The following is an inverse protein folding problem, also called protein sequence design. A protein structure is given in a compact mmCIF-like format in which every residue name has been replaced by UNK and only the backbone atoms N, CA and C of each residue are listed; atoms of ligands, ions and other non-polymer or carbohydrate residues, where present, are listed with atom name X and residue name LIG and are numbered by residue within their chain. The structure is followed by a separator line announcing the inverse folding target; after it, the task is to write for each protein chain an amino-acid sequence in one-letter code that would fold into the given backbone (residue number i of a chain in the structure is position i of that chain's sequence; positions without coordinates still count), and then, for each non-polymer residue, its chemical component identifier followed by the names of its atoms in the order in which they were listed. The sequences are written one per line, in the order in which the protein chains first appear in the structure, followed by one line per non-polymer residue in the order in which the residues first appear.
data_IF_171779191965
#
_entry.id   IF_171779191965
#
_cell.length_a   1.000
_cell.length_b   1.000
_cell.length_c   1.000
_cell.angle_alpha   90.00
_cell.angle_beta   90.00
_cell.angle_gamma   90.00
#
_symmetry.space_group_name_H-M   'P 1'
#
loop_
_entity.id
_entity.type
_entity.pdbx_description
1 polymer ?
#
# COMPACT_ATOMS: atom_id res chain seq x y z
N UNK A 1 17.97 -18.79 -6.54
CA UNK A 1 17.32 -17.84 -5.97
C UNK A 1 15.90 -17.74 -6.15
N UNK A 2 15.12 -17.84 -5.58
CA UNK A 2 13.22 -17.43 -5.45
C UNK A 2 13.34 -15.90 -5.92
N UNK A 3 13.20 -15.86 -6.96
CA UNK A 3 12.42 -14.13 -7.62
C UNK A 3 10.81 -14.23 -6.84
N UNK A 4 10.74 -13.67 -5.97
CA UNK A 4 9.64 -13.32 -5.31
C UNK A 4 8.84 -11.96 -6.44
N UNK A 5 7.95 -12.60 -7.05
CA UNK A 5 7.41 -11.32 -8.09
C UNK A 5 6.10 -10.80 -7.57
N UNK A 6 6.18 -9.57 -6.67
CA UNK A 6 4.75 -9.19 -6.90
C UNK A 6 4.56 -7.42 -7.40
N UNK A 7 3.69 -7.13 -8.13
CA UNK A 7 3.54 -5.76 -9.04
C UNK A 7 3.36 -5.00 -7.54
N UNK A 8 4.24 -4.71 -6.61
CA UNK A 8 4.13 -3.22 -6.00
C UNK A 8 4.31 -2.10 -6.84
N UNK A 9 2.95 -0.75 -6.31
CA UNK A 9 3.21 0.51 -6.97
C UNK A 9 2.85 1.14 -5.56
N UNK A 10 3.64 2.48 -5.74
CA UNK A 10 4.15 3.51 -4.98
C UNK A 10 2.48 4.31 -4.67
N UNK A 11 1.72 4.28 -3.88
CA UNK A 11 0.72 5.50 -4.14
C UNK A 11 0.64 6.14 -2.63
N UNK A 12 -0.16 7.10 -3.51
CA UNK A 12 -1.00 8.51 -2.39
C UNK A 12 -2.12 8.06 -1.78
N UNK A 13 -2.40 8.34 -0.69
CA UNK A 13 -3.39 8.19 -0.68
C UNK A 13 -4.12 9.64 -0.73
N UNK A 14 -5.84 9.48 -1.26
CA UNK A 14 -6.38 10.45 -1.49
C UNK A 14 -7.46 11.40 -0.43
N UNK A 15 -7.75 10.69 0.89
CA UNK A 15 -8.28 10.80 2.07
C UNK A 15 -7.34 10.77 3.46
N UNK A 16 -6.74 11.50 4.20
CA UNK A 16 -6.30 11.34 5.61
C UNK A 16 -4.95 11.30 5.68
N UNK A 17 -3.84 10.89 5.94
CA UNK A 17 -2.66 10.40 6.06
C UNK A 17 -2.07 8.89 5.91
N UNK A 18 -0.85 8.69 5.50
CA UNK A 18 -0.71 7.20 5.71
C UNK A 18 -0.66 6.68 6.97
N UNK A 19 -0.32 7.32 7.98
CA UNK A 19 -0.13 7.33 9.75
C UNK A 19 -1.40 6.47 10.05
N UNK A 20 -2.46 7.15 9.45
CA UNK A 20 -3.97 6.67 9.72
C UNK A 20 -4.14 5.16 9.24
N UNK A 21 -3.24 4.52 8.92
CA UNK A 21 -3.38 3.29 8.06
C UNK A 21 -2.34 2.13 8.79
N UNK A 22 -1.32 2.40 9.62
CA UNK A 22 -0.92 1.77 9.96
C UNK A 22 -1.67 -0.14 10.73
N UNK A 23 -3.06 -0.08 10.82
CA UNK A 23 -3.75 -1.13 11.07
C UNK A 23 -4.68 -1.85 9.97
N UNK A 24 -4.00 -1.33 8.73
CA UNK A 24 -4.69 -1.62 7.43
C UNK A 24 -4.05 -2.18 6.40
N UNK A 25 -2.55 -2.90 6.71
CA UNK A 25 -1.77 -3.94 5.71
C UNK A 25 -2.89 -4.92 5.58
N UNK A 26 -2.94 -5.06 4.52
CA UNK A 26 -4.01 -6.56 4.00
C UNK A 26 -5.08 -6.34 3.87
N UNK A 27 -5.67 -4.62 3.62
CA UNK A 27 -6.82 -3.80 3.14
C UNK A 27 -6.91 -3.95 1.83
N UNK A 28 -7.94 -3.93 1.32
CA UNK A 28 -8.56 -3.39 -0.38
C UNK A 28 -8.27 -2.09 -0.80
N UNK A 29 -7.93 -1.81 -1.48
CA UNK A 29 -7.65 -0.26 -2.07
C UNK A 29 -8.50 0.18 -3.48
N UNK A 30 -9.13 1.04 -3.49
CA UNK A 30 -9.21 1.83 -4.94
C UNK A 30 -9.56 3.24 -5.38
N UNK A 31 -8.36 3.17 -6.32
CA UNK A 31 -8.40 4.54 -7.54
C UNK A 31 -9.42 5.38 -7.70
N UNK A 32 -9.00 6.26 -6.50
CA UNK A 32 -10.06 7.61 -6.90
C UNK A 32 -10.22 8.54 -8.24
N UNK A 33 -9.95 8.01 -9.14
CA UNK A 33 -9.85 9.20 -10.43
C UNK A 33 -8.60 9.77 -10.71
N UNK A 34 -7.81 10.16 -9.55
CA UNK A 34 -6.80 11.32 -9.51
C UNK A 34 -5.40 10.26 -9.28
N UNK A 35 -4.38 11.49 -9.48
CA UNK A 35 -3.27 10.94 -9.79
C UNK A 35 -2.25 11.65 -8.67
N UNK A 36 -1.02 11.04 -8.80
CA UNK A 36 -0.24 12.10 -8.00
C UNK A 36 1.09 11.60 -8.01
N UNK A 37 1.88 12.17 -9.43
CA UNK A 37 2.47 11.35 -9.84
C UNK A 37 3.69 12.49 -9.78
N UNK A 38 4.99 11.93 -9.13
CA UNK A 38 6.15 12.57 -8.72
C UNK A 38 6.64 13.65 -9.87
N UNK A 39 7.06 13.39 -11.02
CA UNK A 39 7.68 14.32 -11.79
C UNK A 39 6.97 14.80 -12.87
N UNK A 40 6.98 16.46 -13.13
CA UNK A 40 6.27 16.72 -15.28
C UNK A 40 7.17 15.86 -15.47
N UNK A 41 6.97 16.16 -17.12
CA UNK A 41 7.76 16.03 -18.43
C UNK A 41 9.27 16.57 -18.78
N UNK A 42 9.61 17.67 -17.82
CA UNK A 42 10.69 18.64 -17.76
C UNK A 42 11.26 18.40 -16.83
N UNK A 43 11.34 17.13 -15.66
CA UNK A 43 11.59 16.83 -14.87
C UNK A 43 12.13 17.72 -13.11
N UNK A 44 10.94 18.68 -13.73
CA UNK A 44 10.25 19.36 -12.33
C UNK A 44 9.73 18.50 -11.42
N UNK A 45 9.57 18.93 -10.12
CA UNK A 45 8.29 18.40 -9.39
C UNK A 45 7.07 18.64 -9.50
N UNK A 46 5.98 18.05 -9.77
CA UNK A 46 4.44 18.55 -10.47
C UNK A 46 4.06 19.19 -9.37
N UNK A 47 3.19 20.09 -9.94
CA UNK A 47 2.73 21.19 -9.52
C UNK A 47 0.42 20.59 -9.46
N UNK A 48 0.33 20.48 -10.99
CA UNK A 48 -0.27 19.72 -11.44
C UNK A 48 -0.45 18.13 -12.29
N UNK A 49 -0.78 17.75 -11.46
CA UNK A 49 -1.31 16.03 -11.39
C UNK A 49 -1.88 15.62 -12.62
N UNK A 50 -1.47 15.17 -13.75
CA UNK A 50 -1.85 14.40 -14.69
C UNK A 50 -1.36 13.30 -15.23
N UNK A 51 -1.83 12.20 -15.92
CA UNK A 51 -0.98 10.98 -16.25
C UNK A 51 -0.36 11.57 -17.70
N UNK A 52 1.06 10.65 -17.47
CA UNK A 52 1.95 10.89 -18.27
C UNK A 52 2.51 9.62 -18.89
N UNK A 53 2.94 9.17 -19.65
CA UNK A 53 3.79 7.83 -20.39
C UNK A 53 4.40 6.93 -19.76
N UNK A 54 5.08 7.86 -18.90
CA UNK A 54 6.07 7.54 -17.98
C UNK A 54 5.84 7.07 -16.39
N UNK A 55 4.71 7.39 -15.91
CA UNK A 55 4.14 7.71 -14.99
C UNK A 55 2.29 7.78 -14.66
N UNK A 56 2.27 7.36 -14.19
CA UNK A 56 0.29 7.24 -13.58
C UNK A 56 0.18 7.14 -12.42
N UNK A 57 0.83 7.47 -11.68
CA UNK A 57 0.44 7.33 -9.83
C UNK A 57 -1.06 7.41 -10.00
N UNK A 58 -1.91 6.73 -9.27
CA UNK A 58 -3.64 7.16 -9.33
C UNK A 58 -3.49 7.19 -7.77
N UNK A 59 -3.85 8.50 -6.88
CA UNK A 59 -4.45 8.20 -5.67
C UNK A 59 -5.14 7.06 -5.27
N UNK A 60 -5.29 6.46 -4.36
CA UNK A 60 -6.22 5.24 -3.70
C UNK A 60 -6.68 5.89 -2.30
N UNK A 61 -8.09 5.00 -2.23
CA UNK A 61 -8.59 4.73 -0.95
C UNK A 61 -9.66 3.91 -0.41
N UNK A 62 -9.63 3.39 0.78
CA UNK A 62 -9.88 2.06 1.27
C UNK A 62 -11.02 1.99 0.56
N UNK A 63 -11.17 0.60 -0.02
CA UNK A 63 -12.54 0.07 -0.15
C UNK A 63 -13.97 -0.04 0.47
N UNK A 64 -14.92 0.25 0.31
CA UNK A 64 -16.40 0.86 0.87
C UNK A 64 -17.44 0.18 0.15
N UNK A 65 -17.15 -0.41 -1.09
CA UNK A 65 -18.45 -0.66 -1.91
C UNK A 65 -18.24 -2.22 -2.26
N UNK A 66 -19.16 -2.79 -2.60
CA UNK A 66 -19.29 -3.98 -2.82
C UNK A 66 -19.03 -4.47 -4.41
N UNK A 67 -18.19 -5.17 -5.05
CA UNK A 67 -17.93 -5.03 -6.18
C UNK A 67 -16.95 -4.24 -7.02
N UNK A 68 -16.64 -3.27 -6.54
CA UNK A 68 -16.42 -1.90 -7.00
C UNK A 68 -15.27 -2.29 -7.94
N UNK A 69 -15.58 -1.88 -9.17
CA UNK A 69 -14.14 -1.84 -10.24
C UNK A 69 -13.33 -1.35 -10.34
N UNK A 70 -13.46 0.02 -9.39
CA UNK A 70 -12.22 0.55 -9.04
C UNK A 70 -10.79 0.27 -8.19
N UNK A 71 -11.15 -1.13 -7.76
CA UNK A 71 -10.00 -1.75 -6.80
C UNK A 71 -8.95 -1.83 -7.44
N UNK A 72 -7.51 -1.75 -7.10
CA UNK A 72 -6.51 -1.22 -7.47
C UNK A 72 -5.41 -2.64 -6.46
N UNK A 73 -5.78 -2.96 -5.36
CA UNK A 73 -4.47 -3.77 -4.86
C UNK A 73 -4.84 -3.40 -3.44
N UNK A 74 -4.44 -4.43 -2.77
CA UNK A 74 -4.01 -4.66 -1.12
C UNK A 74 -2.88 -3.91 -0.52
N UNK A 75 -2.93 -3.12 0.47
CA UNK A 75 -1.84 -2.29 1.22
C UNK A 75 -0.88 -3.37 1.80
N UNK A 76 0.51 -3.28 1.11
CA UNK A 76 1.15 -4.27 1.83
C UNK A 76 2.27 -3.62 2.97
N UNK A 77 2.19 -2.58 2.79
CA UNK A 77 3.37 -1.82 3.66
C UNK A 77 3.07 -0.33 3.23
N UNK A 78 3.40 0.41 4.76
CA UNK A 78 3.30 1.58 4.69
C UNK A 78 4.86 2.18 4.38
N UNK A 79 5.35 3.39 3.65
CA UNK A 79 6.63 3.90 3.83
C UNK A 79 7.41 3.97 5.07
N UNK A 80 8.21 3.91 5.67
CA UNK A 80 8.99 4.58 6.58
C UNK A 80 9.71 6.23 6.73
N UNK A 81 9.32 7.16 6.90
CA UNK A 81 9.57 8.13 7.27
C UNK A 81 10.15 8.40 7.68
N UNK A 82 11.94 8.76 7.59
CA UNK A 82 13.11 9.24 9.00
C UNK A 82 13.42 10.54 8.57
N UNK A 83 13.76 11.35 9.31
CA UNK A 83 15.04 12.46 9.20
C UNK A 83 16.37 11.70 9.10
N UNK A 84 17.45 12.06 8.20
CA UNK A 84 18.42 11.88 7.98
C UNK A 84 19.12 13.30 8.21
N UNK A 85 20.30 13.09 8.83
CA UNK A 85 21.30 14.45 8.71
C UNK A 85 22.33 14.48 8.00
N UNK A 86 22.58 15.15 6.94
CA UNK A 86 23.71 15.18 6.68
C UNK A 86 24.74 16.29 6.81
N UNK A 87 26.11 16.30 6.95
CA UNK A 87 27.17 16.56 6.90
C UNK A 87 27.30 17.23 6.02
N UNK A 88 28.16 18.13 5.37
CA UNK A 88 28.70 18.86 4.21
C UNK A 88 30.00 19.69 4.71
N UNK A 89 30.62 19.79 4.22
CA UNK A 89 32.33 20.45 4.74
C UNK A 89 32.81 21.35 3.92
N UNK A 90 32.77 22.61 4.15
CA UNK A 90 33.47 23.22 3.61
C UNK A 90 34.82 23.89 3.98
N UNK A 91 36.10 24.15 2.83
CA UNK A 91 36.71 24.82 3.39
C UNK A 91 37.23 26.22 2.89
N UNK A 92 37.25 27.06 4.10
CA UNK A 92 37.75 28.32 3.29
C UNK A 92 39.26 28.80 3.84
N UNK A 93 39.31 30.13 3.20
CA UNK A 93 40.94 30.91 4.07
C UNK A 93 40.61 32.02 4.84
N UNK A 94 41.10 32.49 5.75
CA UNK A 94 40.87 33.99 5.89
C UNK A 94 42.31 34.37 5.51
N UNK A 95 42.68 35.94 5.79
CA UNK A 95 43.18 36.99 5.31
C UNK A 95 45.04 36.61 5.81
N UNK A 96 44.86 36.01 6.76
CA UNK A 96 46.14 35.33 7.45
C UNK A 96 46.49 33.78 6.31
N UNK A 97 45.93 33.49 5.17
CA UNK A 97 45.76 32.18 4.60
C UNK A 97 45.70 30.63 5.59
N UNK A 98 45.23 30.79 6.67
CA UNK A 98 44.88 29.92 7.53
C UNK A 98 43.80 28.61 7.20
N UNK A 99 43.44 27.31 7.15
CA UNK A 99 42.49 27.02 6.60
C UNK A 99 41.07 26.79 7.52
N UNK A 100 40.19 27.52 7.42
CA UNK A 100 38.73 27.33 7.87
C UNK A 100 38.32 26.50 7.52
N UNK A 101 37.58 25.59 8.53
CA UNK A 101 36.55 24.63 7.83
C UNK A 101 35.09 24.76 8.29
N UNK A 102 34.12 25.13 7.86
CA UNK A 102 32.66 25.06 8.00
C UNK A 102 31.81 24.26 7.88
N UNK A 103 31.29 23.39 8.90
CA UNK A 103 30.21 22.37 8.52
C UNK A 103 28.97 23.09 8.33
N UNK A 104 28.13 22.52 7.64
CA UNK A 104 26.97 23.14 7.18
C UNK A 104 25.97 21.31 7.37
N UNK A 105 25.24 21.51 7.84
CA UNK A 105 24.15 20.95 8.83
C UNK A 105 22.73 21.03 8.02
N UNK A 106 22.60 19.96 7.30
CA UNK A 106 21.39 19.80 6.53
C UNK A 106 20.15 18.56 7.36
N UNK A 107 18.77 18.91 7.26
CA UNK A 107 18.29 17.72 7.45
C UNK A 107 17.28 17.36 6.50
N UNK A 108 17.57 16.11 5.63
CA UNK A 108 16.62 15.35 4.88
C UNK A 108 15.79 14.23 5.28
N UNK A 109 14.22 14.38 4.37
CA UNK A 109 13.95 13.70 4.80
C UNK A 109 14.03 12.78 3.78
N UNK A 110 13.91 10.88 4.34
CA UNK A 110 14.02 10.15 3.36
C UNK A 110 13.25 8.70 4.07
N UNK A 111 13.06 8.19 3.03
CA UNK A 111 11.83 7.22 3.31
C UNK A 111 12.36 5.94 2.57
N UNK A 112 11.88 5.10 3.33
CA UNK A 112 12.30 3.56 3.54
C UNK A 112 11.06 2.70 2.95
N UNK A 113 11.34 1.70 1.99
CA UNK A 113 10.16 0.52 1.58
C UNK A 113 10.96 -1.07 1.35
N UNK A 114 10.40 -1.65 1.80
CA UNK A 114 11.08 -2.89 1.14
C UNK A 114 10.77 -3.62 0.43
N UNK A 115 10.93 -4.06 -1.07
CA UNK A 115 10.78 -4.71 -2.09
C UNK A 115 11.08 -5.88 -2.28
N UNK A 116 10.82 -6.94 -1.67
CA UNK A 116 11.05 -8.44 -1.44
C UNK A 116 12.44 -8.52 -0.59
N UNK A 117 13.92 -8.85 -0.97
CA UNK A 117 14.77 -8.96 -1.14
C UNK A 117 15.87 -7.73 -0.58
N UNK A 118 15.23 -6.55 -1.03
CA UNK A 118 15.54 -4.91 -1.47
C UNK A 118 14.90 -3.93 -0.88
N UNK A 119 15.69 -3.40 -0.03
CA UNK A 119 15.16 -2.06 0.80
C UNK A 119 15.59 -0.92 -0.25
N UNK A 120 14.52 -0.26 -0.63
CA UNK A 120 14.29 1.28 -1.01
C UNK A 120 14.32 2.67 -0.38
N UNK A 121 15.51 3.30 -0.74
CA UNK A 121 15.58 4.73 0.28
C UNK A 121 15.26 5.71 -0.87
N UNK A 122 14.82 6.58 -0.58
CA UNK A 122 14.60 8.16 -1.27
C UNK A 122 14.40 9.20 -0.73
N UNK A 123 15.07 10.25 -1.06
CA UNK A 123 14.30 11.75 -0.60
C UNK A 123 12.92 12.26 -0.92
N UNK A 124 12.40 12.32 0.28
CA UNK A 124 10.65 12.83 0.62
C UNK A 124 10.98 14.42 0.56
N UNK A 125 10.06 15.06 -0.40
CA UNK A 125 10.28 16.87 0.02
C UNK A 125 9.90 17.66 1.80
N UNK A 126 8.93 16.27 2.09
CA UNK A 126 8.74 16.96 3.49
C UNK A 126 8.09 15.68 4.15
N UNK A 127 7.89 16.03 5.48
CA UNK A 127 7.52 14.18 6.24
C UNK A 127 6.01 13.70 5.93
N UNK A 128 5.36 14.68 5.00
CA UNK A 128 3.96 14.30 5.04
C UNK A 128 3.64 13.44 4.07
N UNK A 129 4.82 13.62 2.98
CA UNK A 129 4.83 12.80 1.34
C UNK A 129 5.09 11.66 1.75
N UNK A 130 4.22 10.59 2.52
CA UNK A 130 4.35 9.36 2.65
C UNK A 130 3.64 8.66 1.96
N UNK A 131 3.85 7.59 0.98
CA UNK A 131 3.15 6.66 0.17
C UNK A 131 2.54 5.57 0.99
N UNK A 132 1.68 4.48 0.74
CA UNK A 132 1.69 3.46 0.75
C UNK A 132 2.46 2.53 -0.51
N UNK A 133 2.67 1.33 -0.36
CA UNK A 133 2.72 0.20 -1.27
C UNK A 133 1.77 -0.96 -1.38
N UNK A 134 1.41 -0.62 -2.53
CA UNK A 134 0.22 -1.76 -2.91
C UNK A 134 0.96 -2.74 -3.74
N UNK A 135 0.38 -3.73 -3.46
CA UNK A 135 0.42 -5.06 -4.38
C UNK A 135 -0.89 -5.36 -4.91
N UNK A 136 -0.91 -5.35 -6.17
CA UNK A 136 -1.78 -5.59 -7.61
C UNK A 136 -2.00 -6.96 -7.91
N UNK A 137 -0.11 -7.60 -7.82
CA UNK A 137 -0.40 -8.78 -8.57
C UNK A 137 0.66 -9.90 -8.32
N UNK A 138 0.51 -10.86 -7.85
CA UNK A 138 1.47 -11.77 -7.26
C UNK A 138 1.07 -12.42 -6.42
N UNK A 139 1.56 -13.13 -4.90
CA UNK A 139 1.25 -13.59 -4.18
C UNK A 139 1.29 -12.94 -2.43
N UNK A 140 0.64 -13.17 -1.78
CA UNK A 140 0.68 -12.87 -0.42
C UNK A 140 -0.92 -13.50 0.64
N UNK A 141 -1.52 -12.09 1.02
CA UNK A 141 -2.34 -12.39 1.98
C UNK A 141 -3.08 -11.30 2.19
N UNK A 142 -4.94 -11.54 2.40
CA UNK A 142 -5.70 -10.68 2.16
C UNK A 142 -6.48 -10.16 3.28
N UNK A 143 -7.59 -9.45 4.44
CA UNK A 143 -7.70 -9.51 5.48
C UNK A 143 -9.35 -9.70 4.19
N UNK A 144 -10.44 -10.61 4.72
CA UNK A 144 -11.65 -11.15 4.01
C UNK A 144 -12.22 -11.02 5.47
N UNK A 145 -13.65 -10.90 5.14
CA UNK A 145 -14.91 -10.95 5.91
C UNK A 145 -15.92 -12.19 5.29
N UNK A 146 -17.14 -12.28 6.56
CA UNK A 146 -17.52 -13.20 6.27
C UNK A 146 -18.62 -12.82 6.09
N UNK A 147 -18.76 -11.66 5.56
CA UNK A 147 -20.02 -11.36 4.98
C UNK A 147 -21.15 -11.55 3.64
N UNK A 148 -20.34 -12.09 2.85
CA UNK A 148 -20.63 -13.32 1.95
C UNK A 148 -21.11 -14.99 2.54
N UNK A 149 -20.40 -15.26 3.34
CA UNK A 149 -20.35 -16.47 3.97
C UNK A 149 -18.95 -17.04 3.97
N UNK A 150 -18.80 -17.89 4.03
CA UNK A 150 -17.32 -18.95 4.47
C UNK A 150 -16.75 -19.09 2.65
N UNK A 151 -15.52 -19.04 2.96
CA UNK A 151 -14.81 -18.90 1.94
C UNK A 151 -14.03 -20.63 1.90
N UNK A 152 -13.78 -21.29 0.50
CA UNK A 152 -13.05 -22.39 -0.19
C UNK A 152 -11.70 -22.23 -0.83
N UNK A 153 -11.17 -22.87 -0.88
CA UNK A 153 -9.87 -22.78 -1.47
C UNK A 153 -10.12 -22.52 -3.22
N UNK A 154 -9.76 -21.86 -3.31
CA UNK A 154 -9.68 -20.98 -5.40
C UNK A 154 -11.08 -20.26 -5.12
N UNK A 155 -11.70 -19.49 -4.38
CA UNK A 155 -12.68 -19.00 -4.18
C UNK A 155 -12.02 -17.87 -4.42
N UNK A 156 -13.03 -16.62 -5.72
CA UNK A 156 -12.67 -15.45 -6.15
C UNK A 156 -12.87 -13.80 -4.86
N UNK A 157 -12.62 -13.17 -4.45
CA UNK A 157 -12.64 -12.56 -3.45
C UNK A 157 -12.71 -11.26 -4.60
N UNK A 158 -13.95 -10.05 -3.93
CA UNK A 158 -14.55 -9.22 -4.43
C UNK A 158 -13.95 -8.17 -3.28
N UNK A 159 -14.18 -6.67 -3.07
CA UNK A 159 -14.34 -5.80 -2.40
C UNK A 159 -16.02 -5.72 -1.56
N UNK A 160 -16.08 -5.73 -0.46
CA UNK A 160 -17.47 -5.36 0.62
C UNK A 160 -17.91 -3.87 0.77
N UNK A 161 -18.94 -3.95 1.24
CA UNK A 161 -19.42 -3.02 1.75
C UNK A 161 -18.37 -2.55 3.02
N UNK A 162 -17.92 -3.50 3.86
CA UNK A 162 -16.94 -3.20 5.11
C UNK A 162 -15.90 -2.62 4.72
N UNK A 163 -15.27 -1.13 5.46
CA UNK A 163 -14.28 -0.99 4.68
C UNK A 163 -13.09 -1.95 4.58
N UNK A 164 -11.92 -1.56 3.97
CA UNK A 164 -10.75 -2.36 3.17
C UNK A 164 -11.10 -3.61 3.16
N UNK A 165 -12.00 -4.30 3.89
CA UNK A 165 -12.22 -5.91 3.75
C UNK A 165 -12.83 -6.49 2.14
N UNK A 166 -12.44 -7.13 2.12
CA UNK A 166 -12.81 -8.36 0.69
C UNK A 166 -14.04 -9.32 1.24
N UNK A 167 -14.64 -9.68 0.61
CA UNK A 167 -15.76 -10.89 0.97
C UNK A 167 -15.76 -11.80 -0.75
N UNK A 168 -16.18 -12.82 -0.13
CA UNK A 168 -16.72 -14.28 -1.42
C UNK A 168 -17.52 -13.31 -3.12
N UNK A 169 -17.35 -13.46 -3.66
CA UNK A 169 -17.45 -13.30 -5.31
C UNK A 169 -18.69 -14.09 -5.39
N UNK A 170 -19.53 -13.90 -6.00
CA UNK A 170 -20.82 -14.53 -5.73
C UNK A 170 -20.90 -15.54 -7.26
N UNK A 171 -19.45 -15.48 -8.40
CA UNK A 171 -19.63 -16.73 -9.15
C UNK A 171 -17.59 -16.40 -9.28
N UNK A 172 -17.49 -17.86 -10.69
CA UNK A 172 -16.61 -18.24 -10.59
C UNK A 172 -15.41 -17.40 -11.73
N UNK A 173 -16.50 -16.06 -12.10
CA UNK A 173 -15.42 -15.83 -13.08
C UNK A 173 -14.26 -14.38 -12.58
N UNK A 174 -13.49 -14.18 -13.36
CA UNK A 174 -12.53 -12.88 -13.49
C UNK A 174 -13.28 -11.75 -13.94
N UNK A 175 -13.66 -10.91 -13.54
CA UNK A 175 -14.01 -9.31 -13.09
C UNK A 175 -13.05 -8.39 -13.10
N UNK A 176 -13.37 -7.11 -13.45
CA UNK A 176 -12.40 -6.16 -13.59
C UNK A 176 -12.74 -5.52 -11.46
N UNK A 177 -13.67 -6.39 -10.95
CA UNK A 177 -13.83 -5.83 -9.37
C UNK A 177 -12.97 -6.86 -8.18
N UNK A 178 -12.63 -8.06 -9.29
CA UNK A 178 -11.99 -9.28 -8.68
C UNK A 178 -10.93 -9.14 -7.91
N UNK A 179 -10.02 -9.14 -7.16
CA UNK A 179 -9.05 -8.58 -5.93
C UNK A 179 -7.79 -9.76 -5.96
N UNK A 180 -8.70 -11.10 -5.44
CA UNK A 180 -7.75 -11.83 -5.85
C UNK A 180 -8.33 -13.17 -5.77
N UNK A 181 -7.64 -14.28 -5.51
CA UNK A 181 -7.80 -15.51 -5.48
C UNK A 181 -7.50 -16.32 -4.25
N UNK A 182 -8.29 -16.45 -3.36
CA UNK A 182 -7.67 -17.56 -1.83
C UNK A 182 -7.41 -18.93 -1.99
N UNK A 183 -5.73 -18.96 -1.15
CA UNK A 183 -5.39 -20.24 -1.71
C UNK A 183 -5.36 -20.90 -0.64
N UNK A 184 -6.46 -20.97 0.65
CA UNK A 184 -6.91 -21.70 1.92
C UNK A 184 -7.99 -21.56 1.91
N UNK A 185 -9.07 -22.65 2.41
CA UNK A 185 -10.28 -22.57 3.07
C UNK A 185 -10.57 -22.06 4.28
N UNK A 186 -11.26 -20.85 4.34
CA UNK A 186 -11.78 -20.18 5.59
C UNK A 186 -12.96 -20.17 5.67
N UNK A 187 -13.60 -20.68 7.15
CA UNK A 187 -14.74 -20.85 7.79
C UNK A 187 -15.10 -19.56 8.90
N UNK A 188 -13.71 -18.81 8.95
CA UNK A 188 -13.87 -17.60 9.93
C UNK A 188 -13.70 -18.35 11.60
N UNK A 189 -13.58 -19.77 11.85
CA UNK A 189 -13.37 -19.96 12.95
C UNK A 189 -12.26 -19.87 13.69
N UNK A 190 -12.42 -19.08 14.86
CA UNK A 190 -11.56 -18.37 15.79
C UNK A 190 -10.59 -19.37 16.85
N UNK A 191 -10.61 -20.97 16.21
CA UNK A 191 -10.28 -21.80 16.94
C UNK A 191 -8.33 -21.39 16.69
N UNK A 192 -7.54 -21.46 17.64
CA UNK A 192 -5.94 -21.72 17.75
C UNK A 192 -5.62 -22.98 16.68
N UNK A 193 -6.13 -24.02 16.30
CA UNK A 193 -5.89 -24.65 15.33
C UNK A 193 -6.18 -23.90 13.91
N UNK A 194 -7.19 -23.35 13.94
CA UNK A 194 -7.20 -22.92 12.35
C UNK A 194 -5.54 -22.28 11.66
N UNK A 195 -5.47 -22.81 10.41
CA UNK A 195 -4.64 -21.81 9.72
C UNK A 195 -4.45 -20.24 8.99
N UNK A 196 -5.64 -19.72 10.03
CA UNK A 196 -5.61 -17.99 9.45
C UNK A 196 -5.51 -17.72 10.97
N UNK A 197 -5.49 -16.19 11.59
CA UNK A 197 -6.21 -15.46 12.53
C UNK A 197 -7.30 -14.70 12.22
N UNK A 198 -8.49 -15.47 13.19
CA UNK A 198 -10.03 -14.12 12.56
C UNK A 198 -10.28 -13.67 14.28
N UNK A 199 -10.86 -12.86 13.39
CA UNK A 199 -11.00 -11.58 14.92
C UNK A 199 -12.75 -11.84 14.43
N UNK A 200 -13.80 -11.57 15.55
CA UNK A 200 -15.03 -10.93 15.76
C UNK A 200 -14.78 -9.43 15.58
N UNK A 201 -15.88 -9.03 15.19
CA UNK A 201 -16.10 -7.35 14.88
C UNK A 201 -17.69 -6.86 14.96
N UNK A 202 -17.84 -6.08 15.06
CA UNK A 202 -19.17 -5.36 15.13
C UNK A 202 -19.46 -4.13 13.84
N UNK A 203 -20.29 -4.66 12.62
CA UNK A 203 -20.78 -3.27 11.55
C UNK A 203 -21.67 -3.23 11.64
N UNK A 204 -22.58 -2.03 11.31
CA UNK A 204 -23.66 -1.50 10.71
C UNK A 204 -24.51 -2.44 12.04
N UNK A 205 -24.75 -2.64 13.47
CA UNK A 205 -25.52 -3.42 14.13
C UNK A 205 -25.09 -4.83 13.78
N UNK A 206 -24.15 -5.12 13.52
CA UNK A 206 -24.45 -6.91 13.25
C UNK A 206 -22.99 -7.90 13.57
N UNK A 207 -22.92 -8.42 14.38
CA UNK A 207 -21.28 -9.27 14.27
C UNK A 207 -21.24 -9.81 12.92
N UNK A 208 -19.97 -9.45 12.56
CA UNK A 208 -19.07 -10.17 11.32
C UNK A 208 -17.73 -10.51 12.04
N UNK A 209 -17.00 -11.54 10.97
CA UNK A 209 -15.66 -11.77 11.35
C UNK A 209 -14.83 -11.36 10.52
N UNK A 210 -13.57 -11.49 10.40
CA UNK A 210 -13.00 -11.25 9.46
C UNK A 210 -11.78 -12.04 10.12
N UNK A 211 -10.90 -12.51 8.94
CA UNK A 211 -10.06 -13.02 8.45
C UNK A 211 -8.57 -12.99 7.59
N UNK A 212 -7.43 -12.96 8.16
CA UNK A 212 -6.51 -12.89 7.07
C UNK A 212 -5.62 -14.38 6.86
N UNK A 213 -6.09 -14.28 4.93
CA UNK A 213 -5.68 -16.04 4.28
C UNK A 213 -5.03 -15.68 3.38
N UNK A 214 -4.09 -16.41 2.73
CA UNK A 214 -3.51 -16.30 1.85
C UNK A 214 -3.84 -15.84 0.56
N UNK A 215 -3.65 -15.69 -0.55
CA UNK A 215 -4.04 -15.61 -1.77
C UNK A 215 -3.28 -15.25 -3.04
N UNK A 216 -3.60 -15.35 -4.18
CA UNK A 216 -2.77 -14.81 -5.26
C UNK A 216 -3.96 -13.11 -5.34
N UNK A 217 -2.68 -12.23 -6.17
CA UNK A 217 -3.69 -11.08 -6.48
C UNK A 217 -3.99 -10.81 -7.72
N UNK A 218 -4.91 -10.35 -8.46
CA UNK A 218 -5.79 -10.02 -9.66
C UNK A 218 -6.02 -8.65 -9.97
N UNK A 219 -5.83 -7.96 -9.25
CA UNK A 219 -6.07 -6.40 -9.91
C UNK A 219 -5.00 -6.18 -10.87
N UNK A 220 -5.48 -6.15 -12.08
CA UNK A 220 -4.42 -5.61 -13.39
C UNK A 220 -5.07 -6.26 -14.66
#
# INVERSE_FOLDING_TARGET
GQIDFTGQHRNSISTGTVNEHTGSIGYIVCADGTYDNLWDNNDNVKQDVKPNINESLPKVKLSNTAYDKTVFGVISELENNYQNTNVSESFTYNESGERILTQTTSSVYVREYNQGSFTSTMEAEDSNDQKLIINSLGEGAIWVSNYSGSLENGDYITSSPIQGLGMKQDDDLLHNYTVAKITQDCTFDMNASASYDAVEFEWSGSNYKRAFVGCTYHCG
#
